data_IF_380107972501
#
_entry.id   IF_380107972501
#
_cell.length_a   1.000
_cell.length_b   1.000
_cell.length_c   1.000
_cell.angle_alpha   90.00
_cell.angle_beta   90.00
_cell.angle_gamma   90.00
#
_symmetry.space_group_name_H-M   'P 1'
#
loop_
_entity.id
_entity.type
_entity.pdbx_description
1 polymer ?
#
# COMPACT_ATOMS: atom_id res chain seq x y z
N UNK A 1 -1.35 -6.30 -15.78
CA UNK A 1 -1.63 -6.51 -16.93
C UNK A 1 -2.31 -6.83 -17.75
N UNK A 2 -2.84 -6.27 -18.57
CA UNK A 2 -3.79 -6.34 -19.62
C UNK A 2 -3.86 -6.60 -20.74
N UNK A 3 -4.81 -7.88 -21.06
CA UNK A 3 -5.24 -8.39 -22.30
C UNK A 3 -5.73 -7.67 -23.19
N UNK A 4 -5.70 -7.59 -24.78
CA UNK A 4 -5.80 -6.82 -25.37
C UNK A 4 -7.27 -6.74 -25.07
N UNK A 5 -8.34 -8.11 -25.52
CA UNK A 5 -9.46 -7.79 -25.84
C UNK A 5 -10.47 -8.94 -24.91
N UNK A 6 -9.99 -9.22 -23.46
CA UNK A 6 -11.05 -10.16 -22.77
C UNK A 6 -12.16 -9.92 -22.32
N UNK A 7 -12.27 -8.37 -22.51
CA UNK A 7 -14.31 -7.99 -22.41
C UNK A 7 -14.25 -7.32 -23.38
N UNK A 8 -15.37 -7.51 -24.07
CA UNK A 8 -16.42 -7.48 -25.56
C UNK A 8 -17.29 -6.10 -24.82
N UNK A 9 -18.01 -6.08 -23.60
CA UNK A 9 -18.54 -5.02 -23.02
C UNK A 9 -17.50 -3.55 -23.01
N UNK A 10 -16.59 -3.75 -23.22
CA UNK A 10 -15.50 -2.42 -23.14
C UNK A 10 -14.69 -1.70 -24.06
N UNK A 11 -15.01 -2.43 -25.34
CA UNK A 11 -14.68 -2.46 -26.65
C UNK A 11 -15.00 -0.92 -27.18
N UNK A 12 -15.95 -0.27 -26.77
CA UNK A 12 -16.33 1.05 -27.26
C UNK A 12 -16.48 1.97 -26.48
N UNK A 13 -15.19 2.12 -25.02
CA UNK A 13 -15.02 3.09 -24.23
C UNK A 13 -13.86 3.30 -24.60
N UNK A 14 -13.25 4.42 -24.64
CA UNK A 14 -12.12 5.26 -24.83
C UNK A 14 -11.71 4.95 -23.68
N UNK A 15 -10.23 4.74 -23.10
CA UNK A 15 -9.73 4.80 -21.83
C UNK A 15 -8.17 5.81 -21.88
N UNK A 16 -8.48 6.38 -20.96
CA UNK A 16 -7.12 7.53 -20.73
C UNK A 16 -6.53 6.27 -19.99
N UNK A 17 -5.19 6.65 -20.04
CA UNK A 17 -3.92 6.17 -20.04
C UNK A 17 -2.77 7.01 -20.11
N UNK A 18 -1.67 6.82 -19.48
CA UNK A 18 -0.82 7.56 -19.27
C UNK A 18 0.63 6.68 -19.69
N UNK A 19 0.51 5.33 -19.64
CA UNK A 19 0.83 3.93 -20.29
C UNK A 19 0.50 2.98 -19.62
N UNK A 20 0.53 2.27 -20.81
CA UNK A 20 0.12 0.51 -20.85
C UNK A 20 0.92 -0.18 -21.21
N UNK A 21 0.70 -1.32 -21.00
CA UNK A 21 1.01 -2.61 -21.75
C UNK A 21 0.62 -3.96 -21.84
N UNK A 22 0.25 -3.65 -23.05
CA UNK A 22 -0.81 -4.67 -24.03
C UNK A 22 -0.25 -6.10 -24.53
N UNK A 23 -0.87 -6.99 -24.03
CA UNK A 23 0.01 -8.28 -24.61
C UNK A 23 -1.10 -9.12 -25.13
N UNK A 24 -0.57 -10.29 -26.41
CA UNK A 24 -1.57 -10.93 -26.79
C UNK A 24 -0.49 -12.06 -26.94
N UNK A 25 -1.74 -13.70 -26.69
CA UNK A 25 -0.67 -14.79 -26.85
C UNK A 25 -1.61 -15.47 -27.15
N UNK A 26 -1.72 -16.42 -28.61
CA UNK A 26 -1.95 -17.06 -29.21
C UNK A 26 -3.89 -17.29 -29.10
N UNK A 27 -4.30 -15.76 -29.62
CA UNK A 27 -5.61 -15.36 -29.79
C UNK A 27 -6.34 -16.06 -30.96
N UNK A 28 -7.53 -16.56 -30.93
CA UNK A 28 -8.01 -17.01 -31.85
C UNK A 28 -9.00 -16.35 -32.64
N UNK A 29 -9.32 -16.49 -34.05
CA UNK A 29 -10.75 -15.77 -34.11
C UNK A 29 -11.73 -14.82 -33.56
N UNK A 30 -10.76 -13.44 -33.57
CA UNK A 30 -10.58 -12.72 -32.70
C UNK A 30 -10.87 -10.99 -33.62
N UNK A 31 -11.95 -10.34 -32.99
CA UNK A 31 -11.95 -9.24 -33.97
C UNK A 31 -12.21 -8.04 -33.00
N UNK A 32 -10.95 -7.13 -32.38
CA UNK A 32 -10.84 -6.61 -31.56
C UNK A 32 -10.71 -4.87 -31.30
N UNK A 33 -11.38 -4.04 -30.99
CA UNK A 33 -11.04 -2.76 -31.25
C UNK A 33 -11.06 -2.15 -30.00
N UNK A 34 -9.89 -1.28 -29.50
CA UNK A 34 -9.40 -0.43 -28.45
C UNK A 34 -8.81 0.83 -28.88
N UNK A 35 -9.90 1.69 -27.85
CA UNK A 35 -9.45 3.11 -28.21
C UNK A 35 -8.66 3.83 -26.98
N UNK A 36 -7.27 3.97 -27.03
CA UNK A 36 -7.07 5.02 -25.97
C UNK A 36 -7.10 6.09 -25.99
N UNK A 37 -6.95 6.99 -25.12
CA UNK A 37 -6.62 8.76 -25.04
C UNK A 37 -5.37 9.14 -23.92
N UNK A 38 -4.85 10.17 -23.99
CA UNK A 38 -3.96 10.76 -23.69
C UNK A 38 -5.14 11.58 -22.16
N UNK A 39 -4.26 11.71 -21.20
CA UNK A 39 -5.14 12.59 -19.86
C UNK A 39 -5.10 13.95 -20.69
N UNK A 40 -3.47 14.53 -21.38
CA UNK A 40 -3.97 15.90 -22.30
C UNK A 40 -3.85 15.97 -23.51
N UNK A 41 -4.02 16.83 -23.93
CA UNK A 41 -4.52 17.37 -25.49
C UNK A 41 -3.03 17.91 -26.06
N UNK A 42 -2.21 18.24 -25.45
CA UNK A 42 -0.66 18.24 -25.59
C UNK A 42 0.41 17.05 -25.64
N UNK A 43 -0.27 16.13 -25.43
CA UNK A 43 0.62 14.41 -25.30
C UNK A 43 0.07 14.05 -26.38
N UNK A 44 0.65 12.68 -27.27
CA UNK A 44 0.32 12.05 -27.84
C UNK A 44 1.43 10.54 -27.65
N UNK A 45 0.52 9.70 -28.22
CA UNK A 45 1.47 8.18 -28.18
C UNK A 45 2.39 7.88 -28.81
N UNK A 46 3.41 6.92 -28.22
CA UNK A 46 4.43 6.24 -28.74
C UNK A 46 3.73 4.68 -28.30
N UNK A 47 4.39 4.00 -29.53
CA UNK A 47 3.97 3.15 -29.31
C UNK A 47 5.79 2.56 -29.63
N UNK A 48 5.87 0.86 -29.27
CA UNK A 48 6.93 -0.17 -28.75
C UNK A 48 6.22 -1.69 -28.87
N UNK A 49 7.20 -1.89 -29.98
CA UNK A 49 6.71 -3.65 -29.33
C UNK A 49 7.68 -4.29 -28.85
N UNK A 50 7.70 -4.35 -27.27
CA UNK A 50 8.69 -5.76 -26.88
C UNK A 50 9.14 -6.91 -27.83
N UNK A 51 8.22 -7.65 -28.27
CA UNK A 51 7.69 -8.82 -28.40
C UNK A 51 6.81 -8.87 -30.02
N UNK A 52 7.22 -9.24 -30.83
CA UNK A 52 6.17 -8.90 -31.70
C UNK A 52 6.24 -10.69 -32.80
N UNK A 53 5.44 -11.58 -33.23
CA UNK A 53 5.39 -12.31 -33.95
C UNK A 53 3.62 -12.49 -34.24
N UNK A 54 3.38 -12.30 -35.26
CA UNK A 54 1.92 -12.63 -35.72
C UNK A 54 2.18 -13.57 -37.03
N UNK A 55 0.58 -13.99 -37.01
CA UNK A 55 0.65 -14.88 -37.89
C UNK A 55 0.42 -14.09 -39.47
N UNK A 56 0.50 -14.46 -40.10
CA UNK A 56 0.42 -14.06 -41.82
C UNK A 56 -1.08 -13.82 -42.31
N UNK A 57 -1.97 -14.23 -41.67
CA UNK A 57 -3.49 -13.70 -41.81
C UNK A 57 -3.74 -12.93 -40.54
N UNK A 58 -3.16 -13.16 -39.89
CA UNK A 58 -3.60 -12.15 -38.74
C UNK A 58 -3.06 -10.57 -38.68
N UNK A 59 -3.83 -9.53 -38.75
CA UNK A 59 -3.33 -8.16 -38.84
C UNK A 59 -3.27 -7.35 -37.58
N UNK A 60 -2.60 -6.88 -37.10
CA UNK A 60 -2.77 -5.62 -36.25
C UNK A 60 -2.56 -3.86 -36.77
N UNK A 61 -4.12 -3.56 -36.80
CA UNK A 61 -4.21 -2.15 -37.38
C UNK A 61 -4.02 -1.30 -36.67
N UNK A 62 -2.91 -0.36 -36.89
CA UNK A 62 -2.65 1.41 -35.53
C UNK A 62 -3.47 2.54 -36.64
N UNK A 63 -4.25 3.08 -35.80
CA UNK A 63 -5.05 4.13 -36.13
C UNK A 63 -4.58 5.05 -35.35
N UNK A 64 -4.49 6.55 -36.35
CA UNK A 64 -4.01 7.90 -35.52
C UNK A 64 -5.01 8.69 -34.98
N UNK A 65 -6.26 7.72 -34.19
CA UNK A 65 -7.43 8.82 -34.35
C UNK A 65 -8.42 8.06 -32.70
N UNK A 66 -9.59 8.03 -32.92
CA UNK A 66 -10.24 8.12 -31.96
C UNK A 66 -11.21 6.64 -32.25
N UNK A 67 -10.95 6.22 -33.71
CA UNK A 67 -12.05 4.98 -34.42
C UNK A 67 -11.56 4.18 -35.19
N UNK A 68 -11.36 2.93 -35.67
CA UNK A 68 -11.17 2.38 -36.35
C UNK A 68 -11.58 2.30 -37.75
N UNK A 69 -11.84 3.57 -38.12
CA UNK A 69 -12.28 4.22 -39.50
C UNK A 69 -11.78 4.57 -40.52
N UNK A 70 -11.18 4.30 -41.70
CA UNK A 70 -10.45 4.77 -43.18
C UNK A 70 -8.94 4.80 -42.81
N UNK A 71 -8.32 5.51 -43.41
CA UNK A 71 -6.89 4.74 -43.42
C UNK A 71 -6.25 3.88 -42.14
N UNK A 72 -5.77 3.33 -41.65
CA UNK A 72 -4.80 3.31 -40.92
C UNK A 72 -3.23 3.48 -40.86
N UNK A 73 -2.63 3.98 -40.02
CA UNK A 73 -1.28 4.38 -39.80
C UNK A 73 -0.24 2.96 -40.35
N UNK A 74 -0.21 2.01 -39.29
CA UNK A 74 0.15 1.13 -39.86
C UNK A 74 -0.68 -0.33 -39.96
N UNK A 75 -0.49 -0.96 -40.99
CA UNK A 75 -0.84 -2.42 -40.88
C UNK A 75 0.44 -3.36 -40.39
N UNK A 76 0.04 -4.58 -39.35
CA UNK A 76 1.41 -5.14 -38.71
C UNK A 76 0.47 -7.04 -39.01
N UNK A 77 1.71 -7.43 -39.68
CA UNK A 77 1.00 -8.64 -40.03
C UNK A 77 2.54 -9.42 -39.45
N UNK A 78 2.97 -10.99 -40.51
CA UNK A 78 4.05 -11.46 -40.41
C UNK A 78 5.31 -11.03 -40.78
N UNK A 79 5.60 -9.89 -41.48
CA UNK A 79 6.26 -9.78 -42.37
C UNK A 79 7.06 -8.65 -41.40
N UNK A 80 6.66 -8.04 -40.52
CA UNK A 80 7.08 -7.11 -39.65
C UNK A 80 7.62 -7.91 -38.41
N UNK A 81 9.04 -7.05 -37.96
CA UNK A 81 8.79 -7.73 -36.86
C UNK A 81 9.47 -6.53 -35.76
N UNK A 82 10.02 -6.59 -34.52
CA UNK A 82 10.44 -5.73 -33.54
C UNK A 82 11.29 -5.15 -34.05
N UNK A 83 12.57 -5.90 -35.03
CA UNK A 83 13.76 -4.87 -35.36
C UNK A 83 13.36 -3.97 -36.56
N UNK A 84 12.64 -4.17 -37.15
CA UNK A 84 12.18 -3.84 -38.51
C UNK A 84 10.78 -2.09 -38.15
N UNK A 85 10.57 -2.24 -36.58
CA UNK A 85 9.23 -1.52 -36.11
C UNK A 85 10.07 -1.17 -34.78
N UNK A 86 10.58 0.19 -35.38
CA UNK A 86 11.45 1.22 -34.49
C UNK A 86 10.44 1.63 -33.69
N UNK A 87 10.75 2.81 -32.95
CA UNK A 87 9.36 3.37 -31.84
C UNK A 87 8.71 3.99 -32.99
N UNK A 88 7.24 3.77 -32.98
CA UNK A 88 6.26 4.69 -34.11
C UNK A 88 5.36 5.53 -32.89
N UNK A 89 4.73 6.85 -33.55
CA UNK A 89 4.50 8.11 -32.79
C UNK A 89 3.16 8.61 -33.51
N UNK A 90 2.22 8.39 -33.05
CA UNK A 90 0.91 9.26 -33.32
C UNK A 90 0.91 10.50 -33.72
N UNK A 91 0.12 11.07 -33.86
CA UNK A 91 -0.10 13.49 -33.95
C UNK A 91 -0.99 13.69 -33.23
N UNK A 92 -1.94 12.33 -32.72
CA UNK A 92 -2.82 12.98 -32.49
C UNK A 92 -2.40 12.68 -30.77
N UNK A 93 -3.70 12.49 -29.73
CA UNK A 93 -3.85 12.41 -28.71
C UNK A 93 -4.69 11.35 -28.42
N UNK A 94 -5.41 10.68 -29.52
CA UNK A 94 -5.85 9.55 -29.83
C UNK A 94 -5.51 8.15 -30.56
N UNK A 95 -5.28 6.97 -30.14
CA UNK A 95 -4.91 6.22 -30.61
C UNK A 95 -5.66 4.68 -30.50
N UNK A 96 -6.44 4.05 -31.64
CA UNK A 96 -7.43 2.57 -32.21
C UNK A 96 -6.76 1.49 -32.57
N UNK A 97 -6.31 0.81 -32.21
CA UNK A 97 -5.64 -0.81 -31.97
C UNK A 97 -6.80 -1.05 -32.89
N UNK A 98 -6.70 -2.14 -33.52
CA UNK A 98 -8.11 -3.39 -34.14
C UNK A 98 -7.18 -4.55 -34.80
N UNK A 99 -7.36 -5.25 -33.78
CA UNK A 99 -6.55 -6.87 -33.82
C UNK A 99 -7.93 -8.13 -34.33
N UNK A 100 -7.45 -8.24 -35.93
CA UNK A 100 -7.80 -9.26 -36.28
C UNK A 100 -7.40 -10.06 -36.12
N UNK A 101 -7.71 -11.60 -35.92
CA UNK A 101 -7.00 -12.96 -35.93
C UNK A 101 -7.89 -13.92 -36.60
N UNK A 102 -7.48 -15.16 -37.50
CA UNK A 102 -8.27 -16.19 -37.94
C UNK A 102 -8.43 -17.37 -37.01
N UNK A 103 -8.69 -18.19 -36.82
CA UNK A 103 -9.09 -19.83 -36.44
C UNK A 103 -7.88 -20.79 -36.03
N UNK A 104 -6.69 -20.12 -36.64
CA UNK A 104 -5.56 -20.94 -36.75
C UNK A 104 -4.48 -20.05 -36.06
N UNK A 105 -3.34 -20.45 -35.69
CA UNK A 105 -2.21 -19.87 -34.79
C UNK A 105 -1.59 -20.61 -34.02
N UNK A 106 -0.29 -19.93 -33.56
CA UNK A 106 0.56 -21.38 -32.75
C UNK A 106 0.65 -20.42 -31.68
N UNK A 107 1.39 -21.51 -30.09
CA UNK A 107 1.40 -20.25 -29.20
C UNK A 107 2.86 -19.37 -29.15
N UNK A 108 3.65 -19.89 -30.44
CA UNK A 108 4.53 -18.71 -30.78
C UNK A 108 3.84 -16.98 -31.13
N UNK A 109 2.79 -17.30 -31.59
CA UNK A 109 2.24 -16.05 -32.14
C UNK A 109 1.25 -14.74 -31.10
N UNK A 110 2.15 -13.83 -30.96
CA UNK A 110 1.54 -13.12 -29.89
C UNK A 110 2.13 -11.69 -29.86
N UNK A 111 2.12 -10.81 -29.37
CA UNK A 111 2.96 -9.41 -29.47
C UNK A 111 3.23 -8.84 -27.56
N UNK A 112 4.22 -8.23 -27.57
CA UNK A 112 3.88 -7.35 -26.20
C UNK A 112 4.32 -5.64 -26.60
N UNK A 113 3.38 -5.41 -26.51
CA UNK A 113 3.00 -3.70 -27.03
C UNK A 113 2.91 -2.58 -25.88
N UNK A 114 4.47 -1.78 -25.86
CA UNK A 114 4.29 -0.65 -24.83
C UNK A 114 3.52 0.60 -25.02
N UNK A 115 2.46 1.36 -24.86
CA UNK A 115 2.35 2.12 -25.00
C UNK A 115 1.85 3.64 -24.19
N UNK A 116 3.28 4.35 -24.67
CA UNK A 116 3.16 5.48 -23.55
C UNK A 116 2.74 7.35 -24.33
N UNK A 117 1.99 7.55 -23.46
CA UNK A 117 1.59 8.87 -23.30
C UNK A 117 3.33 10.02 -23.30
N UNK A 118 3.29 10.33 -24.12
CA UNK A 118 4.40 11.47 -24.25
C UNK A 118 4.35 13.15 -24.76
N UNK A 119 5.23 13.96 -23.71
CA UNK A 119 4.83 15.35 -23.98
C UNK A 119 5.97 16.08 -25.01
N UNK A 120 5.57 16.62 -25.64
CA UNK A 120 7.00 17.15 -26.81
C UNK A 120 7.85 18.34 -26.22
N UNK A 121 9.07 18.03 -26.43
CA UNK A 121 9.87 19.51 -25.30
C UNK A 121 9.44 20.42 -25.75
N UNK A 122 8.94 20.91 -26.89
CA UNK A 122 8.36 22.38 -26.72
C UNK A 122 7.44 23.14 -25.40
N UNK A 123 7.06 22.05 -25.07
CA UNK A 123 6.27 22.80 -23.69
C UNK A 123 6.54 21.92 -22.50
N UNK A 124 6.06 22.76 -21.00
CA UNK A 124 7.26 22.65 -19.93
C UNK A 124 6.86 21.15 -19.79
N UNK A 125 7.80 20.55 -19.11
CA UNK A 125 8.36 19.19 -18.98
C UNK A 125 8.54 19.52 -17.41
N UNK A 126 7.60 19.09 -16.43
CA UNK A 126 7.13 18.88 -15.37
C UNK A 126 7.80 17.45 -14.39
N UNK A 127 7.88 16.65 -15.47
CA UNK A 127 7.97 15.30 -15.08
C UNK A 127 9.38 14.61 -15.97
N UNK A 128 9.42 13.48 -16.22
CA UNK A 128 10.30 12.55 -16.23
C UNK A 128 10.87 12.69 -17.66
N UNK A 129 11.74 13.18 -18.01
CA UNK A 129 12.49 13.30 -19.49
C UNK A 129 13.45 12.54 -20.26
N UNK A 130 12.71 12.14 -21.40
CA UNK A 130 13.65 10.85 -21.82
C UNK A 130 15.39 11.61 -22.64
N UNK A 131 16.10 10.93 -22.49
CA UNK A 131 17.15 10.85 -22.94
C UNK A 131 16.92 11.15 -25.03
N UNK A 132 17.01 9.93 -24.66
CA UNK A 132 16.56 10.07 -26.30
C UNK A 132 15.45 10.96 -26.86
N UNK A 133 15.76 11.71 -28.32
CA UNK A 133 14.58 12.64 -28.47
C UNK A 133 13.60 14.13 -27.51
N UNK A 134 14.48 13.68 -25.91
CA UNK A 134 13.96 14.85 -24.96
C UNK A 134 12.45 14.85 -24.64
N UNK A 135 11.68 13.81 -24.96
CA UNK A 135 10.36 13.77 -24.68
C UNK A 135 9.79 13.01 -23.11
N UNK A 136 8.98 13.60 -23.07
CA UNK A 136 8.48 13.85 -21.61
C UNK A 136 7.17 12.43 -21.24
N UNK A 137 7.45 11.68 -20.12
CA UNK A 137 6.77 10.55 -19.75
C UNK A 137 6.75 11.36 -18.14
N UNK A 138 4.76 10.88 -17.87
CA UNK A 138 4.54 10.48 -16.52
C UNK A 138 5.94 9.79 -15.21
N UNK A 139 5.83 10.54 -14.47
CA UNK A 139 6.69 9.83 -13.23
C UNK A 139 6.01 8.47 -12.51
N UNK A 140 4.87 8.08 -12.64
CA UNK A 140 4.47 6.95 -12.58
C UNK A 140 5.00 6.25 -13.63
N UNK A 141 5.32 6.33 -14.34
CA UNK A 141 6.21 5.46 -15.40
C UNK A 141 7.65 5.18 -15.49
N UNK A 142 8.10 5.72 -14.85
CA UNK A 142 9.60 5.36 -14.40
C UNK A 142 10.10 4.47 -13.28
N UNK A 143 10.68 3.76 -13.82
CA UNK A 143 11.34 2.14 -12.78
C UNK A 143 10.37 1.45 -12.22
N UNK A 144 9.16 1.20 -13.17
CA UNK A 144 8.01 -0.01 -13.50
C UNK A 144 8.67 -1.26 -14.31
N UNK A 145 9.77 -1.13 -14.42
CA UNK A 145 10.44 -2.24 -14.52
C UNK A 145 9.86 -2.40 -16.69
N UNK A 146 9.28 -1.23 -17.07
CA UNK A 146 8.98 -1.10 -18.60
C UNK A 146 9.82 -0.43 -19.34
N UNK A 147 10.06 -0.48 -20.39
CA UNK A 147 10.79 0.81 -21.25
C UNK A 147 9.82 2.08 -22.38
N UNK A 148 9.61 2.75 -21.06
CA UNK A 148 8.84 3.58 -21.78
C UNK A 148 9.34 5.05 -22.42
N UNK A 149 10.70 5.00 -22.87
CA UNK A 149 11.40 5.65 -23.17
C UNK A 149 12.19 5.46 -24.91
N UNK A 150 11.81 4.27 -24.68
CA UNK A 150 12.55 3.63 -26.12
C UNK A 150 14.00 3.15 -25.87
N UNK A 151 14.91 3.97 -25.27
CA UNK A 151 16.24 3.98 -24.83
C UNK A 151 16.30 3.12 -23.60
N UNK A 152 15.30 2.72 -22.55
CA UNK A 152 15.54 2.76 -21.56
C UNK A 152 16.46 3.43 -20.53
N UNK A 153 15.85 4.86 -20.42
CA UNK A 153 16.39 6.50 -19.53
C UNK A 153 15.50 6.18 -18.29
N UNK A 154 14.19 6.37 -18.55
CA UNK A 154 13.98 5.60 -17.45
C UNK A 154 13.99 4.59 -16.77
N UNK A 155 14.30 3.23 -16.71
CA UNK A 155 14.94 2.24 -16.16
C UNK A 155 16.40 2.29 -15.50
N UNK A 156 16.99 3.08 -16.33
CA UNK A 156 18.72 3.31 -16.06
C UNK A 156 18.59 4.31 -15.45
N UNK A 157 17.56 5.32 -14.99
CA UNK A 157 18.17 6.27 -13.96
C UNK A 157 18.59 5.87 -12.47
N UNK A 158 19.63 5.53 -12.17
CA UNK A 158 20.04 5.57 -10.83
C UNK A 158 19.63 6.28 -9.65
N UNK A 159 19.55 7.51 -9.97
CA UNK A 159 19.19 8.36 -8.74
C UNK A 159 17.42 8.69 -8.54
N UNK A 160 16.91 8.07 -9.95
CA UNK A 160 15.30 7.82 -9.37
C UNK A 160 15.35 6.56 -8.85
N UNK A 161 15.79 5.58 -9.41
CA UNK A 161 15.34 4.20 -9.17
C UNK A 161 15.49 3.51 -7.82
N UNK A 162 16.47 4.02 -7.17
CA UNK A 162 16.72 4.17 -5.97
C UNK A 162 15.91 3.83 -4.68
N UNK A 163 15.07 4.27 -4.67
CA UNK A 163 14.20 4.59 -3.74
C UNK A 163 12.72 3.30 -3.78
N UNK A 164 12.61 2.26 -4.51
CA UNK A 164 11.90 1.47 -4.49
C UNK A 164 12.27 -0.33 -4.01
N UNK A 165 13.78 0.23 -3.26
CA UNK A 165 14.48 -1.19 -2.34
C UNK A 165 14.31 -0.64 -1.13
N UNK A 166 12.67 -0.23 -0.64
CA UNK A 166 13.00 -0.38 1.14
C UNK A 166 12.39 -1.83 1.93
N UNK A 167 13.29 -2.20 2.11
CA UNK A 167 12.84 -3.36 2.47
C UNK A 167 13.94 -4.84 2.36
N UNK A 168 15.32 -4.52 1.50
CA UNK A 168 16.05 -5.73 1.18
C UNK A 168 17.53 -5.56 2.11
N UNK A 169 17.79 -5.62 3.32
CA UNK A 169 19.18 -6.04 3.54
C UNK A 169 19.33 -7.54 3.38
N UNK A 170 20.58 -8.02 2.62
CA UNK A 170 20.76 -9.08 1.79
C UNK A 170 19.97 -9.85 1.46
N UNK A 171 19.06 -9.53 0.49
CA UNK A 171 18.03 -10.19 -0.52
C UNK A 171 17.30 -11.22 0.04
N UNK A 172 16.50 -11.22 1.12
CA UNK A 172 15.66 -11.94 2.15
C UNK A 172 14.64 -10.48 2.73
N UNK A 173 13.57 -10.94 2.46
CA UNK A 173 12.36 -9.97 2.61
C UNK A 173 12.75 -10.02 4.62
N UNK A 174 12.34 -8.78 4.53
CA UNK A 174 12.78 -7.91 5.87
C UNK A 174 11.62 -8.30 6.52
N UNK A 175 10.70 -8.39 6.30
CA UNK A 175 9.20 -9.40 7.22
C UNK A 175 10.05 -10.91 8.31
N UNK A 176 11.02 -11.20 7.18
CA UNK A 176 10.90 -13.25 8.03
C UNK A 176 12.36 -12.53 8.79
N UNK A 177 13.11 -11.51 8.57
CA UNK A 177 14.66 -11.10 9.62
C UNK A 177 14.09 -10.23 10.76
N UNK A 178 12.87 -9.57 10.50
CA UNK A 178 12.52 -8.88 12.11
C UNK A 178 11.83 -10.52 12.74
N UNK A 179 11.36 -11.02 12.20
CA UNK A 179 10.58 -12.64 13.34
C UNK A 179 11.65 -13.22 13.70
N UNK A 180 12.45 -13.49 13.16
CA UNK A 180 13.76 -14.31 13.13
C UNK A 180 14.17 -13.50 14.74
N UNK A 181 14.82 -12.32 14.63
CA UNK A 181 15.21 -11.16 15.46
C UNK A 181 14.41 -11.01 17.13
N UNK A 182 13.10 -10.81 16.89
CA UNK A 182 12.20 -11.16 17.89
C UNK A 182 12.11 -12.74 18.47
N UNK A 183 12.40 -13.51 17.83
CA UNK A 183 11.99 -14.89 18.27
C UNK A 183 13.41 -15.34 18.84
N UNK A 184 14.59 -15.38 17.87
CA UNK A 184 15.45 -15.49 19.06
C UNK A 184 15.93 -14.19 20.58
N UNK A 185 15.65 -13.19 20.69
CA UNK A 185 15.54 -12.39 22.00
C UNK A 185 14.50 -12.98 22.66
N UNK A 186 13.61 -13.56 22.59
CA UNK A 186 12.55 -13.84 23.71
C UNK A 186 12.84 -15.07 23.53
N UNK A 187 13.96 -16.29 23.08
CA UNK A 187 14.28 -18.06 23.22
C UNK A 187 15.18 -17.46 24.34
N UNK A 188 15.93 -16.57 24.22
CA UNK A 188 17.08 -15.91 25.39
C UNK A 188 16.65 -15.49 26.62
N UNK A 189 15.66 -14.51 26.72
CA UNK A 189 14.60 -14.54 27.44
C UNK A 189 14.11 -15.52 28.68
N UNK A 190 14.02 -16.19 27.75
CA UNK A 190 13.21 -17.66 28.59
C UNK A 190 14.69 -18.58 28.93
N UNK A 191 15.78 -18.87 28.45
CA UNK A 191 16.78 -19.38 28.96
C UNK A 191 17.32 -18.72 29.91
N UNK A 192 17.95 -17.34 30.24
CA UNK A 192 17.96 -16.59 31.56
C UNK A 192 17.18 -16.81 32.41
N UNK A 193 15.56 -16.84 32.61
CA UNK A 193 14.96 -16.96 33.45
C UNK A 193 15.12 -18.43 34.04
N UNK A 194 15.12 -19.55 32.94
CA UNK A 194 14.98 -20.96 33.71
C UNK A 194 16.23 -21.00 33.84
N UNK A 195 17.75 -20.81 33.58
CA UNK A 195 18.81 -20.50 34.28
C UNK A 195 18.67 -19.86 35.78
N UNK A 196 18.25 -18.60 35.96
CA UNK A 196 17.76 -18.29 37.10
C UNK A 196 16.91 -18.73 38.16
N UNK A 197 16.27 -19.64 37.61
CA UNK A 197 15.47 -20.70 38.41
C UNK A 197 15.88 -21.79 38.80
N UNK A 198 17.16 -22.55 37.74
CA UNK A 198 17.75 -22.95 38.39
C UNK A 198 18.88 -23.13 39.38
N UNK A 199 19.62 -21.72 39.29
CA UNK A 199 20.49 -21.28 40.12
C UNK A 199 19.56 -21.09 41.40
N UNK A 200 18.72 -20.09 41.94
CA UNK A 200 17.80 -20.62 43.09
C UNK A 200 17.62 -21.55 43.62
N UNK A 201 16.66 -22.45 42.44
CA UNK A 201 17.10 -24.01 43.06
C UNK A 201 17.89 -24.55 43.56
N UNK A 202 19.39 -24.22 43.06
CA UNK A 202 20.54 -24.88 43.17
C UNK A 202 20.80 -24.24 44.83
N UNK A 203 20.71 -22.80 44.88
CA UNK A 203 20.71 -22.26 46.43
C UNK A 203 20.17 -22.71 47.58
N UNK A 204 19.23 -23.38 47.26
CA UNK A 204 17.77 -24.24 48.29
C UNK A 204 18.72 -25.06 48.88
N UNK A 205 18.86 -26.16 48.04
CA UNK A 205 19.40 -27.38 48.20
C UNK A 205 20.68 -27.42 48.59
N UNK A 206 21.72 -26.33 48.97
CA UNK A 206 22.87 -25.97 49.48
C UNK A 206 23.07 -25.69 50.90
N UNK A 207 21.22 -25.41 51.55
CA UNK A 207 21.00 -24.67 52.68
C UNK A 207 19.92 -25.51 53.27
N UNK A 208 20.00 -26.85 53.09
CA UNK A 208 18.53 -27.52 53.81
C UNK A 208 19.54 -28.62 54.04
N UNK A 209 20.84 -28.98 53.98
CA UNK A 209 21.02 -30.16 55.64
C UNK A 209 20.87 -29.61 56.89
N UNK A 210 19.71 -29.65 57.35
CA UNK A 210 19.42 -29.39 58.84
C UNK A 210 18.09 -30.02 58.88
N UNK A 211 17.82 -30.76 59.00
CA UNK A 211 16.48 -31.80 60.01
C UNK A 211 15.76 -31.19 60.50
N UNK A 212 14.26 -32.13 60.71
CA UNK A 212 13.27 -32.51 61.13
C UNK A 212 11.98 -32.02 60.28
N UNK A 213 11.42 -33.30 60.43
CA UNK A 213 10.44 -33.67 59.74
C UNK A 213 9.30 -33.44 60.06
N UNK A 214 7.56 -33.31 59.61
CA UNK A 214 6.32 -33.98 59.95
C UNK A 214 5.53 -32.64 60.74
N UNK A 215 4.80 -32.41 60.12
CA UNK A 215 3.47 -33.07 59.38
C UNK A 215 2.14 -32.28 59.02
N UNK A 216 1.31 -32.46 58.01
CA UNK A 216 -0.05 -32.49 57.35
C UNK A 216 -1.11 -32.28 57.87
N UNK A 217 -1.56 -31.14 57.36
CA UNK A 217 -2.99 -30.98 57.07
C UNK A 217 -3.46 -30.58 57.78
N UNK A 218 -5.00 -29.79 58.17
CA UNK A 218 -6.22 -29.46 58.19
C UNK A 218 -6.53 -28.15 57.97
N UNK A 219 -7.95 -28.27 57.36
CA UNK A 219 -8.42 -27.06 56.92
C UNK A 219 -10.06 -27.38 57.86
N UNK A 220 -10.68 -26.14 58.40
CA UNK A 220 -11.55 -26.09 58.40
C UNK A 220 -12.33 -24.76 58.56
N UNK A 221 -13.24 -24.34 58.52
CA UNK A 221 -13.84 -23.02 58.18
C UNK A 221 -14.38 -22.35 59.54
N UNK A 222 -14.60 -20.69 59.64
CA UNK A 222 -15.75 -19.73 59.76
C UNK A 222 -15.40 -18.23 60.05
N UNK A 223 -16.72 -17.92 59.70
CA UNK A 223 -16.72 -16.65 59.59
C UNK A 223 -16.83 -15.69 60.90
N UNK A 224 -15.86 -14.49 61.20
CA UNK A 224 -16.43 -13.40 61.62
C UNK A 224 -16.34 -13.14 63.17
N UNK A 225 -16.04 -11.96 63.76
CA UNK A 225 -16.30 -10.84 63.99
C UNK A 225 -14.96 -9.36 64.71
N UNK A 226 -14.89 -8.51 64.85
CA UNK A 226 -14.79 -6.97 64.80
C UNK A 226 -13.64 -7.06 66.15
N UNK A 227 -12.67 -6.17 65.99
CA UNK A 227 -12.70 -4.99 67.53
C UNK A 227 -11.25 -4.48 67.38
N UNK A 228 -11.11 -3.03 67.40
CA UNK A 228 -10.33 -2.98 67.99
C UNK A 228 -8.68 -1.93 67.44
N UNK A 229 -8.37 -0.71 67.87
CA UNK A 229 -9.03 0.41 68.89
C UNK A 229 -8.02 1.80 68.92
N UNK A 230 -8.47 2.68 69.29
CA UNK A 230 -7.81 4.10 69.24
C UNK A 230 -6.66 4.48 69.70
N UNK A 231 -5.95 5.56 69.61
CA UNK A 231 -5.14 6.27 70.43
C UNK A 231 -3.96 6.49 69.41
N UNK A 232 -3.67 8.38 69.26
CA UNK A 232 -3.75 9.23 70.40
C UNK A 232 -3.19 11.04 69.36
N UNK A 233 -4.39 11.89 68.85
CA UNK A 233 -3.03 13.17 70.27
C UNK A 233 -4.31 14.18 69.43
N UNK A 234 -4.90 14.91 70.49
CA UNK A 234 -5.47 16.60 70.94
C UNK A 234 -4.30 16.76 71.42
N UNK A 235 -3.96 18.55 71.84
CA UNK A 235 -5.06 19.26 71.96
C UNK A 235 -4.42 21.03 71.40
N UNK A 236 -5.64 22.09 70.88
CA UNK A 236 -5.68 23.12 70.75
C UNK A 236 -4.80 24.14 71.34
N UNK A 237 -4.63 24.66 71.26
CA UNK A 237 -5.38 26.67 71.04
C UNK A 237 -4.69 27.63 71.20
N UNK A 238 -5.06 28.85 70.52
CA UNK A 238 -4.18 30.02 70.92
C UNK A 238 -5.24 31.10 69.76
N UNK A 239 -6.16 31.79 70.41
CA UNK A 239 -6.78 32.92 69.75
C UNK A 239 -6.56 34.44 70.13
N UNK A 240 -6.22 35.59 69.72
CA UNK A 240 -6.51 36.94 70.27
C UNK A 240 -5.39 37.80 68.93
N UNK A 241 -5.81 38.90 68.39
CA UNK A 241 -7.06 39.74 68.55
C UNK A 241 -7.21 40.91 67.49
N UNK A 242 -7.95 41.61 67.52
CA UNK A 242 -7.94 42.99 67.11
C UNK A 242 -6.74 43.98 65.89
N UNK A 243 -7.83 44.64 65.32
CA UNK A 243 -8.82 45.73 64.97
C UNK A 243 -8.80 46.30 63.47
N UNK A 244 -9.47 46.89 63.34
CA UNK A 244 -10.03 48.37 62.44
C UNK A 244 -9.12 48.06 60.83
N UNK A 245 -9.85 48.60 59.59
CA UNK A 245 -9.99 49.46 58.69
C UNK A 245 -9.11 49.43 57.67
N UNK A 246 -9.82 49.18 56.18
CA UNK A 246 -9.64 50.43 55.01
C UNK A 246 -8.27 50.37 54.52
N UNK A 247 -8.31 49.97 53.02
CA UNK A 247 -7.67 50.26 51.92
C UNK A 247 -6.47 49.59 51.39
N UNK A 248 -6.70 49.63 50.12
CA UNK A 248 -5.77 49.86 49.12
C UNK A 248 -4.79 48.82 48.48
N UNK A 249 -5.28 48.54 47.34
CA UNK A 249 -4.06 48.51 46.21
C UNK A 249 -3.22 46.60 46.19
N UNK A 250 -4.17 46.06 45.27
CA UNK A 250 -3.56 44.67 44.89
C UNK A 250 -2.58 45.13 43.83
N UNK A 251 -1.75 43.47 44.01
CA UNK A 251 -0.49 43.26 43.33
C UNK A 251 -0.66 41.65 43.72
N UNK A 252 -0.46 40.60 42.64
CA UNK A 252 0.27 39.75 42.34
C UNK A 252 -0.25 38.29 42.45
N UNK A 253 -0.43 37.46 42.31
CA UNK A 253 -0.36 35.62 41.82
C UNK A 253 -0.23 35.01 42.98
N UNK A 254 -0.62 33.58 43.16
CA UNK A 254 -0.59 32.77 43.97
C UNK A 254 -1.32 31.31 43.02
N UNK A 255 -0.33 30.23 42.68
CA UNK A 255 -0.60 28.72 42.75
C UNK A 255 -1.74 27.74 42.55
N UNK A 256 -1.45 27.27 41.86
CA UNK A 256 -2.41 25.31 41.80
C UNK A 256 -2.05 24.89 43.08
N UNK A 257 -2.54 23.76 43.66
CA UNK A 257 -3.89 22.83 42.72
C UNK A 257 -4.67 22.18 44.29
N UNK A 258 -5.10 21.06 44.11
CA UNK A 258 -5.11 19.93 43.21
C UNK A 258 -6.72 19.21 43.43
N UNK A 259 -6.87 18.37 42.39
CA UNK A 259 -7.70 16.62 42.17
C UNK A 259 -8.72 16.44 42.91
N UNK A 260 -9.33 14.97 41.77
CA UNK A 260 -10.44 14.56 41.98
C UNK A 260 -11.03 13.15 41.14
N UNK A 261 -11.04 12.17 41.37
CA UNK A 261 -11.56 11.11 40.31
C UNK A 261 -12.19 10.42 40.84
N UNK A 262 -13.64 10.31 40.47
CA UNK A 262 -14.19 8.65 40.55
C UNK A 262 -15.37 8.39 39.28
N UNK A 263 -15.54 6.92 39.30
CA UNK A 263 -16.19 6.35 38.31
C UNK A 263 -17.93 5.92 38.87
N UNK A 264 -18.90 5.71 37.74
CA UNK A 264 -20.20 5.47 37.47
C UNK A 264 -21.37 5.13 38.49
N UNK A 265 -22.80 4.95 37.87
CA UNK A 265 -23.43 3.77 38.07
C UNK A 265 -24.19 3.02 36.64
N UNK A 266 -24.29 1.86 36.96
CA UNK A 266 -24.74 0.73 35.64
C UNK A 266 -25.88 0.55 34.91
N UNK A 267 -26.04 -0.08 34.21
CA UNK A 267 -27.51 -1.13 33.79
C UNK A 267 -27.98 -0.83 32.56
N UNK A 268 -28.97 -1.50 31.78
CA UNK A 268 -28.48 -3.42 31.28
C UNK A 268 -28.66 -3.40 29.78
N UNK A 269 -28.77 -4.68 29.91
CA UNK A 269 -28.34 -5.50 28.37
C UNK A 269 -29.88 -5.92 27.66
N UNK A 270 -29.85 -5.88 26.36
CA UNK A 270 -31.06 -6.17 25.49
C UNK A 270 -30.52 -6.94 23.79
N UNK A 271 -30.85 -7.81 23.45
CA UNK A 271 -30.03 -8.15 21.94
C UNK A 271 -31.28 -7.59 20.99
N UNK A 272 -30.47 -7.17 19.62
CA UNK A 272 -31.59 -8.18 18.66
C UNK A 272 -30.34 -7.94 17.35
N UNK A 273 -30.73 -9.04 16.38
CA UNK A 273 -30.23 -8.99 14.84
C UNK A 273 -30.01 -8.11 13.63
N UNK A 274 -29.33 -7.80 12.55
CA UNK A 274 -29.63 -7.96 11.68
C UNK A 274 -29.06 -6.79 11.04
N UNK A 275 -28.07 -7.22 10.12
CA UNK A 275 -27.64 -6.35 8.54
C UNK A 275 -28.58 -6.77 7.85
N UNK A 276 -28.87 -6.02 6.54
CA UNK A 276 -27.75 -5.47 5.52
C UNK A 276 -28.01 -4.25 4.74
N UNK A 277 -27.42 -3.81 3.80
CA UNK A 277 -27.52 -2.70 2.58
C UNK A 277 -28.26 -1.26 2.69
N UNK A 278 -27.06 -0.07 2.20
CA UNK A 278 -27.28 0.73 1.81
C UNK A 278 -27.01 0.86 0.26
N UNK A 279 -27.36 0.48 -1.04
CA UNK A 279 -27.51 1.14 -2.12
C UNK A 279 -27.91 2.48 -2.36
N UNK A 280 -27.58 3.60 -2.75
CA UNK A 280 -27.80 4.74 -2.88
C UNK A 280 -27.82 4.35 -4.57
N UNK A 281 -29.17 4.77 -5.14
CA UNK A 281 -29.83 4.76 -6.50
C UNK A 281 -30.20 6.64 -5.96
N UNK A 282 -29.78 7.21 -7.40
CA UNK A 282 -30.09 8.75 -7.58
C UNK A 282 -31.09 8.55 -8.84
N UNK A 283 -32.39 9.12 -9.01
CA UNK A 283 -33.20 8.84 -10.03
C UNK A 283 -32.95 10.37 -10.59
N UNK A 284 -32.57 10.57 -11.97
CA UNK A 284 -33.27 11.62 -12.79
C UNK A 284 -33.96 12.78 -12.02
N UNK A 285 -33.52 14.08 -12.88
CA UNK A 285 -34.94 14.95 -13.59
C UNK A 285 -34.03 16.09 -14.03
N UNK A 286 -33.83 15.89 -15.53
CA UNK A 286 -34.44 17.48 -16.21
C UNK A 286 -33.58 17.34 -17.73
#
# INVERSE_FOLDING_TARGET
MQSLCKNHFLQNLYRKIDGALLWSQNERNLDCINTFQTHSILQRFMLRFDFLQLDCNDHLYIYDGAHAVGTYKFDLSCKNTKQNLGAMFTRTNYVTLKYVTDAWGTDSNGFKLVITAVKDPKHACTEFRCNLREFCIATELVCDGINHCADGSDETSTTLCQNNETGTILGLEVTWFVVVVISTLLVLLVLIVAVSICICRRGWNSAGAGNGAVQQQNASYSLQQMYGSNGALKPLTGGGGSTTTLTSSGGGVLYRPPSGNWRHPAGPIGFRLSAPARARLYCQAK
#
